data_IF_809118449167
#
_entry.id   IF_809118449167
#
_cell.length_a   1.000
_cell.length_b   1.000
_cell.length_c   1.000
_cell.angle_alpha   90.00
_cell.angle_beta   90.00
_cell.angle_gamma   90.00
#
_symmetry.space_group_name_H-M   'P 1'
#
loop_
_entity.id
_entity.type
_entity.pdbx_description
1 polymer ?
#
# COMPACT_ATOMS: atom_id res chain seq x y z
N UNK A 1 53.04 66.16 -67.24
CA UNK A 1 52.86 65.26 -67.64
C UNK A 1 51.40 65.20 -66.15
N UNK A 2 50.27 65.02 -66.44
CA UNK A 2 49.16 64.95 -65.52
C UNK A 2 48.60 63.56 -65.21
N UNK A 3 48.67 62.76 -64.48
CA UNK A 3 47.56 61.63 -64.19
C UNK A 3 46.51 61.72 -63.77
N UNK A 4 45.53 61.38 -64.48
CA UNK A 4 44.44 60.90 -64.19
C UNK A 4 44.21 59.62 -63.08
N UNK A 5 43.89 59.61 -61.95
CA UNK A 5 43.48 59.02 -61.37
C UNK A 5 41.54 58.42 -61.83
N UNK A 6 41.38 57.04 -62.09
CA UNK A 6 39.95 57.00 -62.18
C UNK A 6 39.33 56.72 -60.41
N UNK A 7 37.75 57.50 -60.45
CA UNK A 7 37.23 56.73 -59.50
C UNK A 7 36.55 55.95 -59.72
N UNK A 8 36.55 55.06 -58.71
CA UNK A 8 35.79 53.67 -58.82
C UNK A 8 34.55 54.20 -57.81
N UNK A 9 33.72 54.09 -58.72
CA UNK A 9 32.11 54.47 -58.22
C UNK A 9 31.62 52.87 -57.41
N UNK A 10 31.79 52.34 -56.11
CA UNK A 10 31.31 50.96 -55.67
C UNK A 10 30.27 51.83 -55.85
N UNK A 11 29.25 50.92 -56.64
CA UNK A 11 27.84 50.99 -56.36
C UNK A 11 27.50 49.57 -55.16
N UNK A 12 27.11 50.65 -53.84
CA UNK A 12 26.47 49.63 -52.74
C UNK A 12 25.02 49.11 -53.57
N UNK A 13 25.29 47.84 -53.96
CA UNK A 13 24.22 46.96 -53.66
C UNK A 13 23.54 46.96 -52.65
N UNK A 14 22.49 47.45 -52.36
CA UNK A 14 21.78 46.86 -51.12
C UNK A 14 21.04 45.99 -51.05
N UNK A 15 21.40 44.45 -50.35
CA UNK A 15 21.13 43.47 -50.35
C UNK A 15 19.00 43.74 -49.74
N UNK A 16 18.61 44.03 -50.50
CA UNK A 16 17.26 44.17 -49.98
C UNK A 16 17.19 42.61 -49.64
N UNK A 17 17.26 41.32 -48.85
CA UNK A 17 16.78 40.20 -48.28
C UNK A 17 15.52 40.33 -47.62
N UNK A 18 14.64 40.86 -48.17
CA UNK A 18 13.42 40.67 -47.68
C UNK A 18 13.15 39.43 -47.97
N UNK A 19 13.50 38.14 -47.69
CA UNK A 19 13.26 37.15 -47.96
C UNK A 19 11.50 37.66 -46.88
N UNK A 20 10.17 36.86 -47.97
CA UNK A 20 9.14 36.55 -46.55
C UNK A 20 9.33 35.80 -46.20
N UNK A 21 9.35 35.78 -44.49
CA UNK A 21 9.29 34.68 -43.99
C UNK A 21 8.35 33.89 -44.38
N UNK A 22 9.13 32.55 -44.26
CA UNK A 22 8.31 31.16 -45.14
C UNK A 22 7.16 31.04 -44.27
N UNK A 23 6.01 31.59 -45.00
CA UNK A 23 4.67 31.28 -44.90
C UNK A 23 4.88 29.13 -44.37
N UNK A 24 4.39 28.86 -42.67
CA UNK A 24 4.35 27.33 -42.61
C UNK A 24 3.42 27.19 -43.56
N UNK A 25 3.83 25.64 -43.95
CA UNK A 25 3.29 24.73 -45.30
C UNK A 25 2.15 23.93 -44.72
N UNK A 26 1.40 23.04 -45.29
CA UNK A 26 0.94 21.78 -45.23
C UNK A 26 1.69 20.83 -44.47
N UNK A 27 2.84 20.68 -45.71
CA UNK A 27 3.72 19.90 -45.83
C UNK A 27 4.82 19.78 -44.23
N UNK A 28 4.83 21.00 -44.20
CA UNK A 28 6.03 21.05 -42.70
C UNK A 28 5.84 20.34 -41.42
N UNK A 29 6.66 20.09 -40.77
CA UNK A 29 6.45 19.24 -39.25
C UNK A 29 6.09 19.63 -38.43
N UNK A 30 4.48 19.68 -37.43
CA UNK A 30 4.01 20.14 -36.83
C UNK A 30 4.62 20.45 -35.76
N UNK A 31 4.66 21.91 -35.08
CA UNK A 31 5.16 22.03 -34.05
C UNK A 31 3.60 22.66 -32.59
N UNK A 32 3.91 22.42 -31.22
CA UNK A 32 3.29 22.96 -30.08
C UNK A 32 4.33 24.20 -30.12
N UNK A 33 3.85 25.52 -30.07
CA UNK A 33 4.42 26.69 -29.66
C UNK A 33 4.55 27.11 -28.34
N UNK A 34 3.22 26.88 -28.08
CA UNK A 34 2.68 27.34 -26.56
C UNK A 34 1.62 26.57 -26.03
N UNK A 35 1.40 26.12 -24.74
CA UNK A 35 2.30 26.68 -23.87
C UNK A 35 3.50 25.57 -24.10
N UNK A 36 4.33 25.87 -23.44
CA UNK A 36 5.39 24.75 -23.12
C UNK A 36 5.31 24.28 -21.81
N UNK A 37 5.46 22.79 -22.27
CA UNK A 37 5.53 21.53 -20.97
C UNK A 37 6.99 21.73 -20.32
N UNK A 38 6.88 21.60 -18.96
CA UNK A 38 8.29 21.21 -18.28
C UNK A 38 8.29 20.00 -18.54
N UNK A 39 9.90 19.54 -18.29
CA UNK A 39 10.76 18.01 -18.87
C UNK A 39 9.65 17.08 -17.87
N UNK A 40 9.96 15.48 -18.30
CA UNK A 40 9.70 14.72 -16.77
C UNK A 40 10.77 15.00 -16.17
N UNK A 41 10.10 14.29 -15.11
CA UNK A 41 10.70 13.95 -13.86
C UNK A 41 11.18 12.92 -13.17
N UNK A 42 12.40 11.90 -13.04
CA UNK A 42 12.48 10.38 -13.04
C UNK A 42 11.33 9.85 -13.60
N UNK A 43 10.83 10.27 -14.91
CA UNK A 43 10.24 9.53 -15.82
C UNK A 43 8.74 10.21 -15.53
N UNK A 44 8.47 10.72 -14.86
CA UNK A 44 6.82 11.27 -14.11
C UNK A 44 6.74 12.33 -15.42
N UNK A 45 5.31 12.45 -15.47
CA UNK A 45 4.53 13.21 -16.60
C UNK A 45 4.89 14.68 -15.33
N UNK A 46 4.73 15.56 -16.24
CA UNK A 46 4.70 17.13 -15.30
C UNK A 46 3.29 17.54 -15.25
N UNK A 47 3.06 17.98 -14.24
CA UNK A 47 1.60 18.82 -13.83
C UNK A 47 1.61 20.18 -14.65
N UNK A 48 0.99 20.38 -15.47
CA UNK A 48 0.50 20.92 -16.71
C UNK A 48 -0.68 21.88 -16.06
N UNK A 49 -1.45 21.62 -14.91
CA UNK A 49 -2.35 22.50 -14.42
C UNK A 49 -3.25 21.98 -13.19
N UNK A 50 -3.35 22.97 -12.27
CA UNK A 50 -3.50 23.05 -10.83
C UNK A 50 -4.86 23.05 -10.70
N UNK A 51 -5.76 22.96 -10.37
CA UNK A 51 -7.16 23.91 -10.63
C UNK A 51 -8.10 23.30 -9.25
N UNK A 52 -8.87 23.87 -8.70
CA UNK A 52 -9.97 23.62 -8.16
C UNK A 52 -11.16 23.15 -8.74
N UNK A 53 -12.05 22.19 -8.46
CA UNK A 53 -13.12 21.62 -8.97
C UNK A 53 -14.48 22.30 -9.32
N UNK A 54 -14.15 23.88 -8.59
CA UNK A 54 -15.18 24.80 -9.20
C UNK A 54 -14.70 25.62 -10.65
N UNK A 55 -13.37 25.76 -11.21
CA UNK A 55 -13.18 25.95 -12.02
C UNK A 55 -12.96 24.78 -13.24
N UNK A 56 -12.75 25.50 -14.35
CA UNK A 56 -12.58 24.54 -15.43
C UNK A 56 -11.70 24.04 -15.73
N UNK A 57 -11.00 23.21 -16.78
CA UNK A 57 -10.00 22.89 -16.81
C UNK A 57 -10.09 23.83 -18.34
N UNK A 58 -8.95 24.76 -18.50
CA UNK A 58 -8.75 25.57 -19.87
C UNK A 58 -7.09 25.35 -20.46
N UNK A 59 -6.96 25.64 -21.58
CA UNK A 59 -5.93 25.55 -22.28
C UNK A 59 -6.06 25.96 -23.53
N UNK A 60 -5.34 27.12 -23.98
CA UNK A 60 -5.62 27.56 -25.76
C UNK A 60 -3.97 27.31 -26.12
N UNK A 61 -3.82 26.53 -27.34
CA UNK A 61 -2.56 26.01 -27.78
C UNK A 61 -2.42 27.09 -28.73
N UNK A 62 -1.26 26.99 -29.42
CA UNK A 62 -0.68 27.89 -30.52
C UNK A 62 -0.14 26.84 -31.56
N UNK A 63 0.12 26.27 -32.63
CA UNK A 63 0.20 25.06 -33.28
C UNK A 63 1.00 26.37 -34.70
N UNK A 64 1.52 25.19 -35.32
CA UNK A 64 2.22 25.58 -36.81
C UNK A 64 2.25 24.63 -37.25
N UNK A 65 2.24 24.24 -38.83
CA UNK A 65 1.08 24.89 -39.68
C UNK A 65 -0.35 25.31 -39.15
N UNK A 66 -0.65 26.25 -38.74
CA UNK A 66 -2.00 26.43 -37.91
C UNK A 66 -3.32 26.85 -38.88
N UNK A 67 -3.23 26.79 -40.09
CA UNK A 67 -4.64 26.57 -40.98
C UNK A 67 -4.61 25.21 -41.37
N UNK A 68 -3.23 24.42 -41.13
CA UNK A 68 -3.86 22.70 -41.75
C UNK A 68 -3.04 22.09 -40.51
N UNK A 69 -3.38 21.73 -39.63
CA UNK A 69 -3.09 21.13 -37.91
C UNK A 69 -4.27 21.17 -37.47
N UNK A 70 -4.96 20.20 -36.91
CA UNK A 70 -6.26 18.99 -36.45
C UNK A 70 -5.10 19.02 -35.00
N UNK A 71 -5.74 20.08 -33.83
CA UNK A 71 -5.68 19.45 -32.50
C UNK A 71 -6.65 18.44 -31.95
N UNK A 72 -6.52 17.25 -31.45
CA UNK A 72 -7.28 16.67 -30.41
C UNK A 72 -6.83 16.29 -29.06
N UNK A 73 -7.81 16.50 -28.24
CA UNK A 73 -7.21 16.20 -26.55
C UNK A 73 -8.14 14.86 -26.34
N UNK A 74 -7.28 14.37 -25.38
CA UNK A 74 -7.77 13.09 -24.54
C UNK A 74 -7.34 13.00 -23.05
N UNK A 75 -7.93 13.19 -22.56
CA UNK A 75 -8.07 12.77 -20.90
C UNK A 75 -8.38 11.48 -20.43
N UNK A 76 -7.39 10.26 -19.95
CA UNK A 76 -7.25 9.45 -19.53
C UNK A 76 -7.32 8.24 -20.83
N UNK A 77 -6.84 8.89 -21.78
CA UNK A 77 -6.97 8.29 -23.27
C UNK A 77 -8.29 8.19 -23.98
N UNK A 78 -9.14 8.97 -23.83
CA UNK A 78 -10.57 9.36 -24.42
C UNK A 78 -10.54 10.69 -24.86
N UNK A 79 -10.95 10.64 -25.74
CA UNK A 79 -11.07 12.10 -26.68
C UNK A 79 -11.78 12.96 -25.74
N UNK A 80 -11.84 13.92 -25.75
CA UNK A 80 -12.71 15.16 -25.22
C UNK A 80 -13.12 15.83 -25.82
N UNK A 81 -12.09 16.62 -26.38
CA UNK A 81 -12.24 17.99 -27.33
C UNK A 81 -11.58 18.08 -28.58
N UNK A 82 -11.86 18.54 -30.00
CA UNK A 82 -10.99 19.06 -30.71
C UNK A 82 -11.00 20.62 -30.56
N UNK A 83 -10.38 20.90 -31.91
CA UNK A 83 -9.34 22.38 -31.97
C UNK A 83 -8.36 23.11 -30.85
N UNK A 84 -7.86 24.16 -31.06
CA UNK A 84 -7.02 24.84 -30.31
C UNK A 84 -7.01 24.87 -28.71
N UNK A 85 -8.69 25.00 -28.35
CA UNK A 85 -9.10 25.45 -27.00
C UNK A 85 -9.63 24.02 -26.58
N UNK A 86 -9.13 24.02 -24.93
CA UNK A 86 -10.16 23.46 -24.24
C UNK A 86 -10.46 23.92 -23.04
N UNK A 87 -11.87 23.88 -22.83
CA UNK A 87 -12.27 24.19 -21.91
C UNK A 87 -13.53 23.07 -21.24
N UNK A 88 -13.42 22.70 -20.00
CA UNK A 88 -14.52 21.51 -19.75
C UNK A 88 -14.00 21.71 -18.10
N UNK A 89 -15.45 20.97 -17.34
CA UNK A 89 -15.54 20.52 -15.69
C UNK A 89 -15.05 19.21 -15.94
N UNK A 90 -14.29 19.87 -14.47
CA UNK A 90 -13.78 17.90 -14.18
C UNK A 90 -13.86 17.61 -12.81
N UNK A 91 -13.89 16.46 -12.29
CA UNK A 91 -14.11 16.47 -11.17
C UNK A 91 -12.94 16.71 -10.23
N UNK A 92 -12.90 16.42 -8.98
CA UNK A 92 -11.55 16.35 -8.25
C UNK A 92 -10.54 15.00 -8.43
N UNK A 93 -9.57 15.02 -8.90
CA UNK A 93 -8.80 13.92 -9.31
C UNK A 93 -7.86 14.33 -10.07
N UNK A 94 -6.60 13.58 -10.29
CA UNK A 94 -5.60 13.55 -11.24
C UNK A 94 -5.98 12.96 -12.37
N UNK A 95 -5.14 13.62 -13.93
CA UNK A 95 -5.95 12.99 -15.18
C UNK A 95 -4.63 12.81 -15.67
N UNK A 96 -4.08 11.82 -16.65
CA UNK A 96 -2.89 12.25 -17.83
C UNK A 96 -4.15 13.16 -18.67
N UNK A 97 -3.27 13.91 -19.32
CA UNK A 97 -3.72 14.50 -20.52
C UNK A 97 -2.77 14.93 -21.47
N UNK A 98 -3.08 14.19 -22.89
CA UNK A 98 -2.78 14.35 -24.01
C UNK A 98 -2.80 14.60 -25.02
N UNK A 99 -2.67 15.79 -25.79
CA UNK A 99 -3.07 16.95 -27.10
C UNK A 99 -2.27 16.33 -28.47
N UNK A 100 -2.93 15.96 -29.25
CA UNK A 100 -2.05 15.36 -30.55
C UNK A 100 -2.52 16.81 -31.57
N UNK A 101 -1.40 16.91 -31.94
CA UNK A 101 -2.12 18.04 -33.43
C UNK A 101 -1.25 17.31 -35.08
N UNK A 102 -2.30 16.93 -35.57
CA UNK A 102 -1.70 16.38 -37.02
C UNK A 102 -1.91 17.22 -38.04
N UNK A 103 -0.85 17.32 -39.00
CA UNK A 103 -1.55 18.07 -40.19
C UNK A 103 -2.11 17.26 -40.82
N UNK A 104 -2.45 18.12 -42.28
CA UNK A 104 -3.39 17.41 -43.38
C UNK A 104 -2.78 16.81 -44.14
N UNK A 105 -1.41 16.58 -44.02
CA UNK A 105 -0.26 15.43 -44.56
C UNK A 105 0.14 14.36 -43.66
N UNK A 106 -0.65 14.19 -42.80
CA UNK A 106 -0.52 12.93 -41.91
C UNK A 106 0.62 13.24 -40.72
N UNK A 107 1.39 14.59 -40.26
CA UNK A 107 2.23 13.97 -39.67
C UNK A 107 1.78 14.66 -38.46
N UNK A 108 2.36 14.36 -37.25
CA UNK A 108 1.96 14.51 -36.19
C UNK A 108 2.79 15.30 -34.91
N UNK A 109 2.46 15.63 -33.81
CA UNK A 109 3.56 15.91 -32.80
C UNK A 109 2.38 15.88 -31.45
N UNK A 110 3.02 15.63 -30.14
CA UNK A 110 2.03 15.64 -28.76
C UNK A 110 2.52 16.29 -27.93
N UNK A 111 1.82 16.59 -26.86
CA UNK A 111 2.28 17.26 -25.46
C UNK A 111 1.33 15.87 -24.46
N UNK A 112 2.04 15.94 -23.22
CA UNK A 112 1.24 15.05 -22.38
C UNK A 112 1.61 15.61 -21.02
N UNK A 113 0.98 15.86 -20.12
CA UNK A 113 0.78 16.24 -18.49
C UNK A 113 -0.13 15.84 -18.12
N UNK A 114 -0.12 16.02 -17.20
CA UNK A 114 -1.11 15.74 -15.64
C UNK A 114 -1.80 17.16 -15.29
N UNK A 115 -3.53 16.83 -14.73
CA UNK A 115 -4.06 17.61 -14.76
C UNK A 115 -4.30 17.59 -13.02
N UNK A 116 -4.25 18.36 -12.20
CA UNK A 116 -4.34 18.19 -10.68
C UNK A 116 -5.66 18.81 -10.66
N UNK A 117 -7.09 18.51 -10.28
CA UNK A 117 -8.14 19.11 -9.64
C UNK A 117 -8.36 18.91 -8.09
N UNK A 118 -8.41 19.89 -7.02
CA UNK A 118 -8.54 19.89 -6.07
C UNK A 118 -9.89 19.67 -5.68
N UNK A 119 -10.64 19.05 -4.61
CA UNK A 119 -11.58 19.26 -3.85
C UNK A 119 -11.78 20.58 -2.78
N UNK A 120 -13.20 21.05 -2.91
CA UNK A 120 -13.18 22.13 -1.84
C UNK A 120 -13.52 21.39 -0.58
N UNK A 121 -13.18 22.67 0.22
CA UNK A 121 -13.63 22.55 1.94
C UNK A 121 -14.74 22.02 1.85
N UNK A 122 -14.96 20.64 2.67
CA UNK A 122 -16.15 20.11 2.59
C UNK A 122 -16.73 18.88 2.22
N UNK A 123 -16.02 18.90 0.71
CA UNK A 123 -16.24 18.09 0.23
C UNK A 123 -16.17 16.76 0.36
N UNK A 124 -17.08 15.72 0.24
CA UNK A 124 -16.28 14.27 0.41
C UNK A 124 -15.41 13.94 -0.49
N UNK A 125 -14.39 13.27 -0.26
CA UNK A 125 -13.10 12.84 -0.77
C UNK A 125 -12.39 11.54 -0.23
N UNK A 126 -12.37 10.70 -1.47
CA UNK A 126 -11.79 9.29 -1.39
C UNK A 126 -9.70 9.62 -1.16
N UNK A 127 -9.21 9.19 -0.42
CA UNK A 127 -7.84 9.21 -0.17
C UNK A 127 -7.20 8.11 -0.99
N UNK A 128 -6.04 8.02 -1.80
CA UNK A 128 -5.67 7.54 -2.62
C UNK A 128 -4.82 6.57 -2.19
N UNK A 129 -4.60 5.60 -1.11
CA UNK A 129 -3.62 5.11 -0.63
C UNK A 129 -3.79 3.79 -0.63
N UNK A 130 -2.54 2.72 -0.17
CA UNK A 130 -2.63 1.84 -0.16
C UNK A 130 -3.51 0.38 -1.33
N UNK A 131 -3.45 -1.06 -0.91
CA UNK A 131 -4.02 -1.55 -1.44
C UNK A 131 -5.54 -1.75 -1.68
N UNK A 132 -6.29 -0.77 -0.45
CA UNK A 132 -7.94 -0.66 -0.65
C UNK A 132 -8.05 0.14 -1.85
N UNK A 133 -7.20 0.65 -2.71
CA UNK A 133 -7.72 0.58 -3.69
C UNK A 133 -7.68 -0.34 -5.20
N UNK A 134 -7.32 -1.66 -4.66
CA UNK A 134 -7.31 -2.30 -5.79
C UNK A 134 -8.41 -3.35 -5.21
N UNK A 135 -9.73 -3.88 -5.77
CA UNK A 135 -11.01 -4.15 -5.65
C UNK A 135 -11.39 -5.52 -6.54
N UNK A 136 -12.01 -6.52 -5.60
CA UNK A 136 -12.49 -7.52 -6.96
C UNK A 136 -14.03 -7.24 -6.98
N UNK A 137 -14.26 -7.96 -8.33
CA UNK A 137 -15.78 -7.73 -8.68
C UNK A 137 -16.56 -8.61 -8.04
N UNK A 138 -17.97 -7.73 -7.09
CA UNK A 138 -18.62 -9.04 -6.29
C UNK A 138 -18.32 -8.79 -4.68
N UNK A 139 -17.14 -8.53 -4.38
CA UNK A 139 -16.37 -8.13 -2.98
C UNK A 139 -16.36 -7.22 -2.32
N UNK A 140 -16.62 -7.51 -1.27
CA UNK A 140 -17.02 -5.84 -0.32
C UNK A 140 -15.67 -5.07 0.11
N UNK A 141 -15.65 -4.09 -0.04
CA UNK A 141 -14.25 -2.56 0.08
C UNK A 141 -14.70 -1.69 0.96
N UNK A 142 -13.77 -1.28 1.21
CA UNK A 142 -13.97 -0.11 1.80
C UNK A 142 -13.15 1.21 1.39
N UNK A 143 -13.47 2.32 1.65
CA UNK A 143 -13.30 3.12 1.22
C UNK A 143 -12.92 4.35 2.33
N UNK A 144 -11.55 5.25 2.37
CA UNK A 144 -10.96 6.12 3.11
C UNK A 144 -11.13 6.99 2.71
N UNK A 145 -11.22 8.70 3.87
CA UNK A 145 -11.07 9.42 2.73
C UNK A 145 -11.77 10.80 4.24
N UNK A 146 -12.08 12.02 3.36
CA UNK A 146 -12.85 13.10 4.66
C UNK A 146 -13.94 12.71 3.88
N UNK A 147 -15.11 13.67 5.31
CA UNK A 147 -16.92 13.75 4.48
C UNK A 147 -17.37 13.20 3.93
N UNK A 148 -16.90 10.94 4.13
CA UNK A 148 -17.91 10.32 3.61
C UNK A 148 -18.90 10.02 3.70
N UNK A 149 -19.41 10.73 5.07
CA UNK A 149 -20.55 10.87 5.93
C UNK A 149 -21.99 11.13 4.68
N UNK A 150 -21.44 12.55 3.67
CA UNK A 150 -22.36 13.16 2.52
C UNK A 150 -22.77 11.77 1.65
N UNK A 151 -21.90 10.87 1.37
CA UNK A 151 -21.86 9.91 0.27
C UNK A 151 -22.53 9.03 0.49
N UNK A 152 -24.18 8.64 -0.67
CA UNK A 152 -25.32 8.16 -0.65
C UNK A 152 -25.13 6.95 -1.54
N UNK A 153 -24.32 7.13 -2.53
CA UNK A 153 -24.34 6.43 -3.47
C UNK A 153 -22.92 6.36 -4.54
N UNK A 154 -22.41 5.63 -5.14
CA UNK A 154 -21.36 5.95 -6.02
C UNK A 154 -21.18 5.21 -6.98
N UNK A 155 -20.64 5.75 -8.12
CA UNK A 155 -20.21 4.69 -9.38
C UNK A 155 -18.81 4.43 -9.63
N UNK A 156 -18.49 3.02 -10.31
CA UNK A 156 -16.88 2.53 -10.34
C UNK A 156 -17.06 2.80 -11.96
N UNK A 157 -16.61 3.91 -12.67
CA UNK A 157 -16.47 3.82 -13.90
C UNK A 157 -17.84 3.89 -13.88
N UNK A 158 -18.82 3.30 -15.19
CA UNK A 158 -20.54 3.50 -15.62
C UNK A 158 -21.50 2.63 -14.58
N UNK A 159 -20.89 2.07 -13.68
CA UNK A 159 -21.43 0.69 -12.49
C UNK A 159 -22.11 1.73 -11.64
N UNK A 160 -23.45 1.32 -11.12
CA UNK A 160 -23.63 2.55 -9.83
C UNK A 160 -23.42 1.26 -8.78
N UNK A 161 -23.19 1.66 -7.35
CA UNK A 161 -23.09 1.12 -6.32
C UNK A 161 -23.57 1.65 -5.31
N UNK A 162 -24.94 1.16 -5.38
CA UNK A 162 -26.12 1.52 -3.61
C UNK A 162 -25.89 1.03 -2.59
N UNK A 163 -25.23 -0.20 -2.43
CA UNK A 163 -24.81 -1.10 -1.41
C UNK A 163 -23.93 -0.41 -0.79
N UNK A 164 -24.21 0.87 0.23
CA UNK A 164 -23.00 1.81 0.68
C UNK A 164 -24.09 1.83 2.53
N UNK A 165 -22.39 1.65 3.38
CA UNK A 165 -23.04 1.61 4.98
C UNK A 165 -21.47 2.60 5.34
N UNK A 166 -21.87 3.99 6.08
CA UNK A 166 -20.66 4.87 6.41
C UNK A 166 -20.52 4.15 7.90
N UNK A 167 -19.22 3.82 8.62
CA UNK A 167 -18.58 3.66 9.49
C UNK A 167 -18.45 4.99 10.53
N UNK A 168 -19.37 5.06 11.71
CA UNK A 168 -18.84 6.24 12.44
C UNK A 168 -17.80 6.28 13.19
N UNK A 169 -17.25 4.76 13.41
CA UNK A 169 -16.27 4.81 14.39
C UNK A 169 -14.61 5.18 13.84
N UNK A 170 -14.42 5.02 12.40
CA UNK A 170 -13.15 5.28 11.18
C UNK A 170 -13.38 6.26 10.56
N UNK A 171 -15.16 6.75 9.97
CA UNK A 171 -14.96 7.47 8.86
C UNK A 171 -15.47 7.11 7.71
N UNK A 172 -14.88 5.83 7.44
CA UNK A 172 -15.14 4.77 6.26
C UNK A 172 -16.22 4.09 5.43
N UNK A 173 -16.53 4.14 4.14
CA UNK A 173 -17.74 3.71 3.75
C UNK A 173 -17.21 1.76 3.72
N UNK A 174 -18.47 1.24 3.60
CA UNK A 174 -18.03 -0.11 3.19
C UNK A 174 -18.95 -0.10 2.02
N UNK A 175 -18.85 -0.78 0.57
CA UNK A 175 -19.47 -0.94 -0.04
C UNK A 175 -19.21 -2.00 -0.52
N UNK A 176 -19.92 -3.19 -1.48
CA UNK A 176 -20.16 -4.48 -2.31
C UNK A 176 -19.96 -3.65 -4.09
N UNK A 177 -18.93 -4.11 -4.11
CA UNK A 177 -18.05 -4.02 -5.92
C UNK A 177 -19.22 -4.91 -7.02
N UNK A 178 -19.92 -3.86 -7.49
CA UNK A 178 -20.85 -5.06 -8.49
C UNK A 178 -20.25 -5.60 -9.02
N UNK A 179 -20.93 -7.12 -9.58
CA UNK A 179 -19.99 -8.28 -9.88
C UNK A 179 -19.83 -8.06 -11.34
N UNK A 180 -21.06 -7.07 -12.12
CA UNK A 180 -20.50 -6.53 -13.44
C UNK A 180 -19.08 -5.35 -14.10
N UNK A 181 -18.62 -5.29 -12.64
CA UNK A 181 -17.61 -4.14 -12.87
C UNK A 181 -16.71 -4.35 -14.01
N UNK A 182 -16.32 -3.68 -14.88
CA UNK A 182 -15.07 -4.01 -15.57
C UNK A 182 -13.61 -4.50 -15.01
N UNK A 183 -13.32 -5.07 -15.08
CA UNK A 183 -11.03 -5.15 -15.11
C UNK A 183 -10.39 -3.79 -15.36
N UNK A 184 -9.73 -3.00 -14.43
CA UNK A 184 -8.73 -1.96 -14.83
C UNK A 184 -9.03 -0.82 -13.79
N UNK A 185 -8.13 -0.03 -14.40
CA UNK A 185 -8.23 1.45 -13.52
C UNK A 185 -9.65 1.91 -13.83
N UNK A 186 -10.25 2.34 -13.07
CA UNK A 186 -12.18 3.16 -12.91
C UNK A 186 -11.91 3.57 -12.14
N UNK A 187 -12.78 5.11 -12.59
CA UNK A 187 -12.74 6.52 -12.02
C UNK A 187 -13.92 5.91 -10.82
N UNK A 188 -13.73 6.22 -9.97
CA UNK A 188 -14.78 7.03 -8.96
C UNK A 188 -15.27 7.78 -8.74
N UNK A 189 -16.94 7.75 -8.84
CA UNK A 189 -17.72 9.19 -8.66
C UNK A 189 -18.88 9.00 -7.38
N UNK A 190 -18.05 9.66 -6.34
CA UNK A 190 -19.33 9.58 -5.14
C UNK A 190 -20.23 11.20 -5.54
N UNK A 191 -21.67 10.47 -4.90
CA UNK A 191 -22.62 10.97 -4.99
C UNK A 191 -23.05 11.37 -3.59
N UNK A 192 -24.06 12.94 -3.24
CA UNK A 192 -24.31 13.04 -2.04
C UNK A 192 -26.15 12.88 -2.11
N UNK A 193 -26.52 13.10 -1.31
CA UNK A 193 -28.29 12.41 -1.17
C UNK A 193 -29.14 13.64 -1.74
N UNK A 194 -28.58 14.78 -2.22
CA UNK A 194 -29.18 15.57 -3.58
C UNK A 194 -28.65 14.93 -5.07
N UNK A 195 -28.12 14.43 -5.01
CA UNK A 195 -27.21 13.34 -6.36
C UNK A 195 -26.20 14.77 -7.09
N UNK A 196 -25.59 15.46 -6.16
CA UNK A 196 -23.97 16.15 -6.70
C UNK A 196 -23.13 14.75 -6.83
N UNK A 197 -22.02 15.26 -7.49
CA UNK A 197 -21.62 14.44 -7.81
C UNK A 197 -20.09 14.99 -7.53
N UNK A 198 -19.28 14.14 -6.92
CA UNK A 198 -17.67 14.14 -6.39
C UNK A 198 -16.76 13.23 -7.05
N UNK A 199 -15.35 13.83 -7.24
CA UNK A 199 -14.42 12.92 -7.43
C UNK A 199 -13.96 12.14 -6.13
N UNK A 200 -13.87 10.57 -6.39
CA UNK A 200 -13.51 10.03 -5.68
C UNK A 200 -12.00 8.97 -5.85
N UNK A 201 -11.42 10.38 -6.65
CA UNK A 201 -9.81 9.25 -7.40
C UNK A 201 -10.15 8.29 -8.43
N UNK A 202 -9.20 6.92 -8.05
CA UNK A 202 -9.53 5.70 -9.21
C UNK A 202 -9.61 4.55 -7.90
N UNK A 203 -9.90 3.39 -8.59
CA UNK A 203 -9.73 2.06 -8.08
C UNK A 203 -9.67 1.54 -8.88
N UNK A 204 -8.66 0.35 -8.78
CA UNK A 204 -8.27 -0.92 -9.53
C UNK A 204 -9.22 -2.02 -9.57
N UNK A 205 -10.07 -2.72 -10.54
CA UNK A 205 -10.83 -3.67 -10.28
C UNK A 205 -10.21 -4.77 -10.65
N UNK A 206 -10.17 -6.15 -10.08
CA UNK A 206 -8.87 -6.71 -10.31
C UNK A 206 -9.61 -8.16 -10.45
N UNK A 207 -9.48 -9.36 -11.40
CA UNK A 207 -10.20 -10.57 -10.88
C UNK A 207 -8.93 -11.11 -10.75
N UNK A 208 -7.81 -11.41 -10.61
CA UNK A 208 -6.38 -11.98 -10.14
C UNK A 208 -6.33 -12.06 -8.67
N UNK A 209 -5.86 -13.21 -8.37
CA UNK A 209 -5.25 -13.18 -7.07
C UNK A 209 -4.16 -12.10 -6.26
N UNK A 210 -4.77 -11.61 -5.33
CA UNK A 210 -3.53 -10.54 -5.12
C UNK A 210 -3.71 -10.86 -3.13
N UNK A 211 -2.38 -10.95 -2.84
CA UNK A 211 -2.31 -11.55 -1.29
C UNK A 211 -1.95 -9.78 -0.73
N UNK A 212 -2.35 -9.22 0.42
CA UNK A 212 -2.28 -8.15 0.60
C UNK A 212 -1.88 -8.17 2.22
N UNK A 213 -1.79 -9.30 3.15
CA UNK A 213 -1.29 -9.07 4.68
C UNK A 213 -1.01 -10.68 4.25
N UNK A 214 0.08 -10.73 5.68
CA UNK A 214 0.76 -12.15 6.01
C UNK A 214 1.29 -12.63 5.85
N UNK A 215 1.87 -11.91 4.45
CA UNK A 215 3.05 -12.86 4.01
C UNK A 215 5.07 -12.30 4.05
N UNK A 216 4.81 -11.75 5.46
CA UNK A 216 6.09 -10.73 5.68
C UNK A 216 6.96 -11.69 6.41
N UNK A 217 6.02 -12.80 7.14
CA UNK A 217 6.26 -13.32 8.80
C UNK A 217 5.52 -14.21 9.18
N UNK A 218 6.41 -16.05 8.72
CA UNK A 218 5.77 -16.83 9.38
C UNK A 218 6.43 -17.74 10.70
N UNK A 219 5.80 -18.30 11.25
CA UNK A 219 6.39 -19.22 12.27
C UNK A 219 6.62 -20.81 11.85
N UNK A 220 7.52 -21.55 11.82
CA UNK A 220 8.05 -22.97 11.59
C UNK A 220 6.50 -23.80 11.87
N UNK A 221 6.36 -24.40 11.33
CA UNK A 221 5.40 -25.67 11.79
C UNK A 221 4.15 -24.66 12.59
N UNK A 222 3.81 -23.63 12.35
CA UNK A 222 2.49 -22.72 12.47
C UNK A 222 1.71 -22.56 11.38
N UNK A 223 0.43 -22.41 11.92
CA UNK A 223 -0.73 -22.00 11.09
C UNK A 223 -0.41 -20.34 10.91
N UNK A 224 -0.39 -19.99 9.58
CA UNK A 224 -0.50 -18.69 9.25
C UNK A 224 -1.70 -18.32 8.08
N UNK A 225 -1.90 -16.92 8.20
CA UNK A 225 -3.43 -16.27 7.69
C UNK A 225 -2.66 -15.42 7.04
N UNK A 226 -3.16 -15.37 5.25
CA UNK A 226 -3.07 -14.89 4.57
C UNK A 226 -4.55 -14.09 3.92
N UNK A 227 -4.16 -12.37 4.02
CA UNK A 227 -5.24 -11.85 3.64
C UNK A 227 -4.93 -11.04 2.09
N UNK A 228 -6.22 -10.95 1.46
CA UNK A 228 -6.10 -10.56 -0.15
C UNK A 228 -8.25 -10.39 -0.71
N UNK A 229 -7.79 -10.58 -2.01
CA UNK A 229 -8.40 -10.30 -3.19
C UNK A 229 -8.42 -11.58 -3.40
N UNK A 230 -9.40 -12.21 -3.88
CA UNK A 230 -9.98 -13.34 -5.16
C UNK A 230 -9.08 -14.66 -4.58
N UNK A 231 -8.64 -14.94 -3.39
CA UNK A 231 -7.88 -15.80 -2.89
C UNK A 231 -8.66 -17.19 -3.39
N UNK A 232 -9.59 -17.17 -3.21
CA UNK A 232 -10.23 -18.68 -3.88
C UNK A 232 -10.08 -19.36 -4.87
N UNK A 233 -9.31 -18.57 -5.79
CA UNK A 233 -8.00 -18.69 -7.19
C UNK A 233 -7.15 -18.97 -7.32
N UNK A 234 -6.58 -18.83 -5.83
CA UNK A 234 -5.26 -19.84 -5.33
C UNK A 234 -5.17 -21.09 -5.93
N UNK A 235 -3.94 -21.90 -6.47
CA UNK A 235 -4.29 -23.07 -6.72
C UNK A 235 -2.79 -23.58 -5.87
N UNK A 236 -1.86 -22.90 -6.09
CA UNK A 236 -0.51 -23.82 -5.11
C UNK A 236 0.39 -22.37 -4.28
N UNK A 237 0.78 -22.45 -3.51
CA UNK A 237 2.12 -21.66 -2.76
C UNK A 237 2.68 -22.24 -2.77
N UNK A 238 4.15 -21.86 -2.68
CA UNK A 238 5.57 -22.54 -2.38
C UNK A 238 6.78 -21.45 -1.50
N UNK A 239 6.99 -21.91 -0.56
CA UNK A 239 7.85 -21.06 0.15
C UNK A 239 9.66 -21.50 0.67
N UNK A 240 10.34 -20.58 -0.64
CA UNK A 240 11.85 -21.21 -0.76
C UNK A 240 11.66 -22.75 -1.68
N UNK A 241 10.27 -22.51 -2.60
CA UNK A 241 10.76 -24.49 -3.19
C UNK A 241 9.90 -25.15 -2.51
N UNK A 242 9.05 -25.13 -1.40
CA UNK A 242 8.44 -25.76 -0.48
C UNK A 242 7.06 -25.57 -0.50
N UNK A 243 6.73 -26.74 -0.72
CA UNK A 243 4.98 -26.35 -0.67
C UNK A 243 4.62 -26.11 0.64
N UNK A 244 3.18 -24.71 0.36
CA UNK A 244 2.92 -24.84 1.24
C UNK A 244 1.40 -25.80 1.46
N UNK A 245 0.88 -26.18 2.52
CA UNK A 245 -0.23 -26.60 2.90
C UNK A 245 -1.41 -25.91 3.07
N UNK A 246 -2.26 -25.81 2.16
CA UNK A 246 -3.52 -24.76 2.45
C UNK A 246 -4.68 -25.85 2.98
N UNK A 247 -4.61 -25.18 4.20
CA UNK A 247 -5.76 -25.63 5.21
C UNK A 247 -6.97 -25.40 4.87
N UNK A 248 -7.33 -24.14 4.23
CA UNK A 248 -8.96 -23.53 4.22
C UNK A 248 -8.45 -22.33 3.13
N UNK A 249 -9.39 -21.95 2.14
CA UNK A 249 -9.47 -20.33 1.22
C UNK A 249 -11.07 -20.32 0.96
N UNK A 250 -10.89 -18.79 1.26
CA UNK A 250 -12.17 -18.19 0.59
C UNK A 250 -11.61 -17.23 -0.02
N UNK A 251 -12.61 -16.14 -1.01
CA UNK A 251 -12.43 -14.89 -1.69
C UNK A 251 -11.24 -14.14 -0.71
N UNK A 252 -11.05 -14.27 0.33
CA UNK A 252 -10.12 -12.53 1.18
C UNK A 252 -8.96 -13.68 2.26
N UNK A 253 -9.35 -15.01 2.33
CA UNK A 253 -8.30 -15.51 3.45
C UNK A 253 -7.85 -16.69 3.11
N UNK A 254 -6.69 -16.96 2.88
CA UNK A 254 -6.37 -18.02 2.78
C UNK A 254 -5.34 -18.79 4.18
N UNK A 255 -5.46 -19.78 4.67
CA UNK A 255 -4.51 -20.37 6.04
C UNK A 255 -3.75 -21.48 5.61
N UNK A 256 -2.37 -21.70 5.97
CA UNK A 256 -1.62 -22.56 5.41
C UNK A 256 -0.99 -22.47 6.90
N UNK A 257 0.04 -23.85 6.26
CA UNK A 257 0.88 -24.07 7.62
C UNK A 257 2.46 -24.04 6.94
N UNK A 258 2.98 -23.08 7.83
CA UNK A 258 4.06 -22.69 7.55
C UNK A 258 5.65 -24.60 7.82
N UNK A 259 5.94 -24.49 6.64
CA UNK A 259 6.41 -25.83 6.60
C UNK A 259 7.93 -25.98 7.98
N UNK A 260 8.34 -26.81 8.43
CA UNK A 260 9.63 -26.89 9.09
C UNK A 260 10.64 -26.60 8.64
N UNK A 261 11.27 -25.49 8.52
CA UNK A 261 12.39 -24.87 8.02
C UNK A 261 13.35 -24.41 8.98
N UNK A 262 14.91 -24.10 8.87
CA UNK A 262 15.45 -23.34 9.46
C UNK A 262 14.99 -22.17 9.20
N UNK A 263 15.46 -21.47 10.80
CA UNK A 263 15.12 -19.57 10.62
C UNK A 263 15.64 -19.35 9.47
N UNK A 264 15.24 -18.60 8.87
CA UNK A 264 15.46 -17.18 7.85
C UNK A 264 14.46 -16.41 6.56
N UNK A 265 15.52 -16.00 5.54
CA UNK A 265 14.72 -15.67 4.77
C UNK A 265 13.98 -16.54 3.34
N UNK A 266 13.18 -16.41 3.24
CA UNK A 266 12.52 -17.55 1.83
C UNK A 266 11.72 -16.48 0.72
N UNK A 267 11.74 -17.14 -0.36
CA UNK A 267 10.52 -16.49 -1.55
C UNK A 267 9.38 -17.14 -0.99
N UNK A 268 8.40 -16.40 -1.02
CA UNK A 268 6.82 -16.65 -1.27
C UNK A 268 6.50 -16.71 -2.94
N UNK A 269 6.06 -17.72 -3.59
CA UNK A 269 5.03 -17.42 -5.01
C UNK A 269 3.99 -18.56 -4.80
N UNK A 270 2.92 -17.88 -5.74
CA UNK A 270 2.08 -18.68 -5.94
C UNK A 270 1.34 -18.78 -7.69
N UNK A 271 0.20 -19.79 -7.62
CA UNK A 271 0.35 -19.88 -8.99
C UNK A 271 -1.45 -19.78 -8.73
N UNK A 272 -2.20 -19.29 -10.26
CA UNK A 272 -3.37 -19.75 -9.96
C UNK A 272 -3.78 -20.32 -11.25
N UNK A 273 -5.26 -20.28 -11.82
CA UNK A 273 -5.52 -20.81 -13.39
C UNK A 273 -5.14 -19.87 -14.12
N UNK A 274 -5.00 -18.71 -14.10
CA UNK A 274 -4.72 -17.67 -14.86
C UNK A 274 -3.21 -17.04 -14.93
N UNK A 275 -2.68 -17.95 -14.00
CA UNK A 275 -1.22 -17.32 -13.93
C UNK A 275 -0.68 -17.31 -12.66
N UNK A 276 0.17 -16.25 -12.14
CA UNK A 276 0.89 -16.07 -11.13
C UNK A 276 -0.11 -15.40 -10.06
N UNK A 277 0.11 -15.88 -8.70
CA UNK A 277 -0.48 -14.96 -7.93
C UNK A 277 0.26 -13.63 -7.11
N UNK A 278 -0.29 -12.77 -7.24
CA UNK A 278 0.50 -11.20 -7.17
C UNK A 278 0.48 -11.11 -5.60
N UNK A 279 1.31 -10.61 -4.93
CA UNK A 279 1.66 -9.66 -3.95
C UNK A 279 1.78 -8.26 -3.74
N UNK A 280 0.95 -7.67 -2.80
CA UNK A 280 0.82 -6.12 -2.62
C UNK A 280 2.14 -6.11 -1.59
N UNK A 281 3.37 -4.99 -1.75
CA UNK A 281 4.28 -4.68 -1.14
C UNK A 281 5.02 -3.70 -1.20
N UNK A 282 5.07 -2.81 0.39
CA UNK A 282 5.32 -1.73 0.07
C UNK A 282 4.80 -0.65 -1.25
N UNK A 283 3.81 -0.62 -1.42
CA UNK A 283 2.89 0.24 -2.35
C UNK A 283 2.99 -0.47 -3.90
N UNK A 284 3.45 -1.69 -4.03
CA UNK A 284 3.29 -2.41 -5.46
C UNK A 284 2.90 -3.20 -5.10
N UNK A 285 2.41 -3.62 -6.80
CA UNK A 285 2.31 -5.42 -6.59
C UNK A 285 3.51 -5.84 -7.41
N UNK A 286 3.91 -6.90 -7.17
CA UNK A 286 5.03 -7.86 -7.33
C UNK A 286 4.48 -9.41 -7.47
N UNK A 287 5.31 -10.24 -8.01
CA UNK A 287 4.96 -12.03 -8.34
C UNK A 287 5.29 -12.62 -7.26
N UNK A 288 6.43 -12.45 -6.44
CA UNK A 288 6.98 -12.66 -5.57
C UNK A 288 7.46 -12.00 -4.47
N UNK A 289 7.67 -12.58 -3.18
CA UNK A 289 7.96 -11.78 -2.08
C UNK A 289 9.25 -12.21 -0.98
N UNK A 290 9.82 -11.56 -0.26
CA UNK A 290 10.30 -12.47 0.79
C UNK A 290 9.76 -12.51 2.07
N UNK A 291 9.57 -13.62 2.71
CA UNK A 291 9.05 -14.01 3.98
C UNK A 291 10.10 -14.37 5.30
N UNK A 292 10.15 -13.50 6.44
CA UNK A 292 10.92 -14.25 7.46
C UNK A 292 10.23 -15.38 7.79
N UNK A 293 10.88 -16.58 7.94
CA UNK A 293 10.63 -17.65 8.43
C UNK A 293 11.35 -17.54 10.09
N UNK A 294 10.67 -17.83 11.09
CA UNK A 294 11.49 -17.98 12.61
C UNK A 294 10.77 -19.02 13.01
N UNK A 295 11.50 -19.50 13.90
CA UNK A 295 11.24 -20.88 14.89
C UNK A 295 10.68 -20.52 16.08
N UNK A 296 10.33 -19.05 16.60
CA UNK A 296 10.07 -18.16 17.55
C UNK A 296 8.57 -18.95 17.60
N UNK A 297 8.15 -19.33 18.83
CA UNK A 297 6.58 -20.08 18.87
C UNK A 297 5.71 -18.76 20.55
N UNK A 298 4.69 -18.13 19.92
CA UNK A 298 4.22 -17.80 21.35
C UNK A 298 3.02 -18.64 22.06
N UNK A 299 4.03 -18.97 23.22
CA UNK A 299 3.04 -19.89 24.68
C UNK A 299 2.08 -19.01 24.80
N UNK A 300 2.48 -17.82 25.37
CA UNK A 300 1.61 -16.98 25.61
C UNK A 300 1.50 -15.82 25.12
N UNK A 301 0.23 -14.63 25.72
CA UNK A 301 0.53 -13.32 25.30
C UNK A 301 -0.98 -12.61 26.07
N UNK A 302 -0.92 -11.21 26.57
CA UNK A 302 -1.36 -11.03 27.51
C UNK A 302 -0.64 -9.32 28.43
N UNK A 303 -1.59 -9.07 29.29
CA UNK A 303 -0.72 -8.06 30.30
C UNK A 303 -0.97 -8.30 31.50
N UNK A 304 -0.31 -9.13 32.54
CA UNK A 304 -0.22 -10.05 33.52
C UNK A 304 0.36 -9.61 34.71
N UNK A 305 0.02 -8.62 35.46
CA UNK A 305 0.69 -8.02 36.34
C UNK A 305 1.15 -9.40 37.78
N UNK A 306 2.62 -8.89 37.79
CA UNK A 306 2.87 -9.86 39.27
C UNK A 306 3.66 -8.81 40.08
N UNK A 307 3.51 -9.73 41.68
CA UNK A 307 4.05 -9.32 42.72
C UNK A 307 4.21 -10.09 43.75
N UNK A 308 5.24 -10.75 44.48
CA UNK A 308 5.01 -11.33 45.69
C UNK A 308 4.83 -11.12 46.45
N UNK A 309 4.91 -9.58 46.96
CA UNK A 309 3.77 -9.12 48.24
C UNK A 309 2.08 -9.27 48.07
N UNK A 310 1.63 -9.53 46.86
CA UNK A 310 0.26 -10.17 47.23
C UNK A 310 -0.40 -11.09 48.05
N UNK A 311 -1.61 -11.57 48.29
CA UNK A 311 -1.61 -12.51 49.47
C UNK A 311 -1.63 -13.92 48.44
N UNK A 312 -1.44 -14.75 49.41
CA UNK A 312 -1.79 -16.03 49.15
C UNK A 312 -3.36 -16.68 48.02
N UNK A 313 -3.39 -16.86 46.86
CA UNK A 313 -4.15 -17.33 46.13
C UNK A 313 -4.65 -16.21 45.14
N UNK A 314 -4.19 -15.09 45.85
CA UNK A 314 -4.06 -13.57 44.61
C UNK A 314 -3.61 -13.96 43.21
N UNK A 315 -4.45 -14.38 41.88
CA UNK A 315 -3.92 -14.45 40.72
C UNK A 315 -2.99 -13.82 40.23
N UNK A 316 -2.60 -12.50 40.93
CA UNK A 316 -1.33 -11.84 40.72
C UNK A 316 0.06 -11.64 41.58
N UNK A 317 -0.24 -12.80 42.34
CA UNK A 317 1.23 -12.93 43.29
C UNK A 317 2.22 -13.76 42.25
N UNK A 318 1.80 -14.51 41.23
CA UNK A 318 2.49 -15.36 40.21
C UNK A 318 2.37 -15.11 39.18
N UNK A 319 2.83 -15.29 37.86
CA UNK A 319 2.79 -15.39 36.44
C UNK A 319 2.32 -17.32 36.44
N UNK A 320 1.33 -17.77 36.69
CA UNK A 320 1.37 -19.50 36.08
C UNK A 320 0.60 -19.78 34.89
N UNK A 321 0.37 -19.23 33.92
CA UNK A 321 -0.62 -18.74 32.56
C UNK A 321 -0.16 -20.10 31.24
N UNK A 322 0.53 -20.70 31.38
CA UNK A 322 1.82 -21.91 31.10
C UNK A 322 1.21 -22.84 31.36
N UNK A 323 -0.25 -23.63 30.83
CA UNK A 323 -0.11 -25.01 31.87
C UNK A 323 1.70 -26.16 31.13
N UNK A 324 1.40 -26.82 32.52
CA UNK A 324 2.90 -27.92 32.62
C UNK A 324 3.00 -28.87 31.52
N UNK A 325 1.92 -29.11 30.68
CA UNK A 325 2.08 -29.66 29.52
C UNK A 325 2.12 -29.49 28.41
N UNK A 326 2.30 -28.36 28.49
CA UNK A 326 2.66 -27.02 27.26
C UNK A 326 4.28 -27.56 27.29
N UNK A 327 5.15 -27.48 28.28
CA UNK A 327 6.89 -27.58 28.84
C UNK A 327 7.17 -29.52 28.19
N UNK A 328 6.04 -30.49 28.16
CA UNK A 328 6.22 -31.67 28.16
C UNK A 328 6.69 -31.85 27.08
N UNK A 329 6.35 -31.10 25.97
CA UNK A 329 6.68 -31.10 24.49
C UNK A 329 7.62 -30.56 24.04
N UNK A 330 8.45 -29.83 24.88
CA UNK A 330 9.57 -28.87 24.24
C UNK A 330 10.61 -29.53 24.56
N UNK A 331 11.50 -29.22 23.09
CA UNK A 331 12.97 -30.06 23.17
C UNK A 331 14.11 -29.25 24.52
N UNK A 332 14.85 -29.78 25.17
CA UNK A 332 15.88 -29.47 25.94
C UNK A 332 16.76 -28.58 25.06
N UNK A 333 17.35 -27.36 25.69
CA UNK A 333 18.19 -26.48 25.04
C UNK A 333 17.29 -25.35 24.08
N UNK A 334 16.17 -25.55 24.13
CA UNK A 334 15.02 -23.77 23.43
C UNK A 334 14.92 -23.31 24.28
N UNK A 335 14.99 -21.54 23.88
CA UNK A 335 15.14 -20.65 24.59
C UNK A 335 13.62 -20.42 25.21
N UNK A 336 13.37 -19.69 25.93
CA UNK A 336 11.90 -19.66 26.77
C UNK A 336 12.03 -17.83 26.35
N UNK A 337 11.69 -16.57 26.22
CA UNK A 337 11.71 -15.40 25.96
C UNK A 337 10.52 -15.28 26.83
N UNK A 338 10.66 -14.31 28.12
CA UNK A 338 9.72 -13.30 28.69
C UNK A 338 9.90 -12.51 28.36
N UNK A 339 8.78 -11.26 27.57
CA UNK A 339 8.62 -9.75 27.63
C UNK A 339 7.93 -9.32 28.64
N UNK A 340 8.71 -8.85 29.35
CA UNK A 340 7.68 -7.93 30.56
C UNK A 340 7.72 -6.01 30.17
N UNK A 341 6.64 -5.79 30.94
CA UNK A 341 6.85 -4.38 31.06
C UNK A 341 7.24 -4.00 32.43
N UNK A 342 7.17 -2.12 33.02
CA UNK A 342 7.14 -1.30 34.25
C UNK A 342 5.74 -1.46 34.70
N UNK A 343 5.73 -1.74 36.25
CA UNK A 343 4.83 -1.10 36.74
C UNK A 343 5.19 0.09 36.73
N UNK A 344 4.87 1.27 36.54
CA UNK A 344 5.36 2.47 36.78
C UNK A 344 5.33 2.69 38.40
N UNK A 345 4.59 2.88 39.03
CA UNK A 345 3.79 3.20 40.44
C UNK A 345 4.50 2.06 41.60
N UNK A 346 5.21 1.26 41.10
CA UNK A 346 5.86 0.05 41.48
C UNK A 346 7.29 0.92 42.41
N UNK A 347 7.78 0.31 43.71
CA UNK A 347 8.94 1.15 44.18
C UNK A 347 9.96 0.32 43.92
N UNK A 348 10.22 -0.71 43.27
CA UNK A 348 11.03 -1.75 42.51
C UNK A 348 11.01 -2.68 42.00
N UNK A 349 11.42 -3.13 40.73
CA UNK A 349 11.15 -4.34 39.68
C UNK A 349 12.39 -5.22 39.73
N UNK A 350 11.56 -6.48 39.76
CA UNK A 350 12.11 -7.66 40.20
C UNK A 350 11.57 -8.87 39.57
N UNK A 351 12.45 -9.40 38.76
CA UNK A 351 11.68 -11.10 38.11
C UNK A 351 12.73 -12.53 38.29
N UNK A 352 11.68 -13.55 38.53
CA UNK A 352 12.67 -14.75 38.65
C UNK A 352 11.54 -15.68 37.98
N UNK A 353 12.48 -16.35 37.55
CA UNK A 353 12.42 -18.17 36.85
C UNK A 353 12.21 -19.24 37.29
N UNK A 354 11.60 -19.61 37.87
CA UNK A 354 11.03 -20.48 39.01
C UNK A 354 10.02 -21.98 38.57
N UNK A 355 10.49 -23.14 39.54
CA UNK A 355 9.46 -24.18 38.77
C UNK A 355 8.22 -23.74 39.93
N UNK A 356 7.30 -24.56 40.15
CA UNK A 356 5.56 -24.25 40.85
C UNK A 356 6.18 -24.39 42.30
N UNK A 357 6.96 -24.91 42.79
CA UNK A 357 7.54 -24.96 44.20
C UNK A 357 7.99 -23.76 44.49
N UNK A 358 8.57 -22.74 43.69
CA UNK A 358 9.24 -21.32 44.18
C UNK A 358 10.85 -21.78 43.75
N UNK A 359 11.16 -22.58 43.17
CA UNK A 359 12.94 -23.26 42.98
C UNK A 359 12.77 -22.43 41.93
N UNK A 360 14.49 -21.58 42.00
CA UNK A 360 15.01 -20.93 40.71
C UNK A 360 15.30 -22.55 39.57
N UNK A 361 15.13 -22.07 38.40
CA UNK A 361 15.38 -22.77 37.24
C UNK A 361 16.87 -22.56 37.05
N UNK A 362 17.28 -23.61 36.73
CA UNK A 362 19.00 -23.90 36.81
C UNK A 362 19.62 -22.70 35.68
N UNK A 363 20.82 -22.15 36.36
CA UNK A 363 20.96 -20.76 35.28
C UNK A 363 20.57 -19.54 35.65
N UNK A 364 19.46 -19.30 36.25
CA UNK A 364 18.66 -18.19 36.83
C UNK A 364 18.98 -17.52 38.06
N UNK A 365 18.54 -16.77 38.30
CA UNK A 365 17.79 -16.24 39.56
C UNK A 365 17.46 -14.96 39.33
N UNK A 366 17.58 -14.07 39.99
CA UNK A 366 16.31 -12.83 40.34
C UNK A 366 17.25 -11.85 39.53
N UNK A 367 16.86 -11.32 38.84
CA UNK A 367 16.95 -10.00 38.16
C UNK A 367 16.35 -8.52 38.14
N UNK A 368 17.19 -7.23 37.93
CA UNK A 368 16.51 -6.17 38.93
C UNK A 368 16.46 -5.63 37.54
N UNK A 369 15.50 -4.46 37.62
CA UNK A 369 15.57 -3.91 36.13
C UNK A 369 14.53 -2.38 36.44
N UNK A 370 14.45 -1.54 35.54
CA UNK A 370 14.08 -0.18 35.61
C UNK A 370 13.14 0.15 34.03
N UNK A 371 13.40 -0.79 33.00
CA UNK A 371 12.79 -0.41 31.77
C UNK A 371 12.25 -1.64 31.22
N UNK A 372 11.34 -1.73 30.57
CA UNK A 372 10.95 -3.03 29.56
C UNK A 372 11.80 -3.49 28.91
N UNK A 373 11.69 -4.78 28.94
CA UNK A 373 12.80 -5.55 28.46
C UNK A 373 12.31 -7.32 27.98
N UNK A 374 13.11 -7.71 27.98
CA UNK A 374 12.73 -9.04 27.73
C UNK A 374 13.72 -10.50 28.45
N UNK A 375 13.81 -11.19 29.45
CA UNK A 375 14.11 -12.27 29.75
C UNK A 375 14.37 -13.40 29.01
N UNK A 376 15.41 -14.04 29.17
CA UNK A 376 15.70 -15.35 28.32
C UNK A 376 16.09 -16.54 29.02
N UNK A 377 15.61 -17.08 29.27
CA UNK A 377 16.05 -18.71 29.60
C UNK A 377 16.22 -19.90 29.15
N UNK A 378 17.15 -20.51 28.89
CA UNK A 378 18.05 -21.85 28.59
C UNK A 378 16.95 -22.97 28.76
N UNK A 379 15.79 -23.89 28.54
CA UNK A 379 15.27 -24.41 29.42
C UNK A 379 16.07 -25.77 28.82
N UNK A 380 17.07 -25.90 29.91
CA UNK A 380 17.96 -27.25 29.91
C UNK A 380 17.22 -28.70 30.04
N UNK A 381 17.83 -29.83 29.61
CA UNK A 381 16.81 -31.06 30.51
C UNK A 381 16.70 -30.66 31.67
N UNK A 382 17.49 -30.13 32.68
CA UNK A 382 17.03 -30.20 34.28
C UNK A 382 15.77 -29.73 34.76
N UNK A 383 15.90 -28.38 33.76
CA UNK A 383 14.67 -26.99 33.87
C UNK A 383 13.21 -27.28 33.29
N UNK A 384 13.28 -28.28 32.51
CA UNK A 384 12.40 -28.97 31.89
C UNK A 384 11.71 -30.25 33.03
N UNK A 385 12.70 -31.03 33.58
CA UNK A 385 12.42 -32.12 34.49
C UNK A 385 11.47 -31.25 35.81
N UNK A 386 12.25 -30.35 36.08
CA UNK A 386 11.71 -29.30 37.75
C UNK A 386 10.43 -28.89 37.15
N UNK A 387 10.00 -28.50 35.96
CA UNK A 387 8.96 -27.92 35.66
C UNK A 387 7.40 -29.06 35.66
N UNK A 388 8.05 -30.10 34.87
CA UNK A 388 7.28 -31.04 35.25
C UNK A 388 6.98 -31.68 36.48
N UNK A 389 7.74 -31.88 37.34
CA UNK A 389 7.73 -32.23 38.75
C UNK A 389 7.86 -31.92 39.81
N UNK A 390 7.89 -29.83 39.48
CA UNK A 390 7.71 -29.02 40.64
C UNK A 390 6.48 -28.24 40.36
N UNK A 391 5.14 -29.32 39.56
CA UNK A 391 3.93 -28.34 39.48
C UNK A 391 3.78 -26.84 38.45
N UNK A 392 4.75 -26.84 37.70
CA UNK A 392 4.55 -25.96 36.60
C UNK A 392 5.80 -25.03 36.73
N UNK A 393 5.61 -23.97 35.57
CA UNK A 393 6.08 -22.46 35.61
C UNK A 393 5.93 -21.56 35.96
N UNK A 394 6.64 -20.51 36.61
CA UNK A 394 6.29 -19.68 37.22
C UNK A 394 7.05 -18.15 37.13
N UNK A 395 6.32 -17.36 36.86
CA UNK A 395 8.14 -16.21 36.88
C UNK A 395 6.77 -15.64 38.40
N UNK A 396 8.00 -14.81 39.07
CA UNK A 396 7.63 -14.83 39.95
C UNK A 396 8.42 -13.11 40.65
N UNK A 397 8.89 -12.06 41.17
CA UNK A 397 8.54 -10.86 41.47
C UNK A 397 7.91 -9.74 41.87
N UNK A 398 8.06 -8.82 41.42
CA UNK A 398 7.71 -7.41 41.69
C UNK A 398 7.79 -6.24 40.89
N UNK A 399 6.63 -5.99 40.58
CA UNK A 399 6.55 -4.50 40.26
C UNK A 399 6.53 -4.17 38.22
N UNK A 400 5.62 -5.50 38.13
CA UNK A 400 6.05 -6.31 36.45
C UNK A 400 5.06 -6.38 35.58
N UNK A 401 4.64 -6.46 34.54
CA UNK A 401 3.37 -7.39 33.55
C UNK A 401 4.50 -8.27 32.90
N UNK A 402 3.76 -9.22 32.50
CA UNK A 402 4.05 -9.88 31.41
C UNK A 402 3.22 -10.26 30.74
N UNK A 403 3.62 -9.57 29.37
CA UNK A 403 2.98 -9.54 28.46
C UNK A 403 3.09 -10.25 27.17
N UNK A 404 4.44 -10.85 26.87
CA UNK A 404 4.52 -11.91 26.00
C UNK A 404 5.42 -13.03 26.32
N UNK A 405 5.02 -14.47 25.74
CA UNK A 405 6.36 -15.58 26.14
C UNK A 405 6.39 -16.09 25.09
N UNK A 406 7.32 -16.05 24.37
CA UNK A 406 7.73 -17.18 23.12
C UNK A 406 8.75 -18.00 23.54
N UNK A 407 8.64 -19.21 22.23
CA UNK A 407 9.48 -20.34 22.84
C UNK A 407 10.26 -20.46 21.35
N UNK A 408 11.72 -20.42 20.87
CA UNK A 408 12.77 -20.92 20.15
C UNK A 408 13.56 -21.92 20.46
#
# INVERSE_FOLDING_TARGET
STSLLPICMMAFSGCNNDEPFSVASPSDEPHILDPSFPDRVNGELPVVANINRDANFKMTLTVTPSQSTEVVWFIDGVEVAKGTEIDMPLLAGSYHMKVIATTTQGKSTYREGMINVNPLAGDPWASQISFERIVAPGSNAMLFGDNLALVKSMRIGNTEVTEIIYNEADGSVSYVVPADTENGTQRLVLIDAQGMEYGGNTVTVSSSPLITSGADRMTCGAECVLGGINLDRVSTLTLGGNDLAIVSKTDSEIKIICPDLEAGDYTIKGTSSDGSVQFFVNGTVVEETSVVVSSEQTLWSGHHYVSWDLEDGNPNKTFNLIAPEVFAAIKPGSILSIHYSVEPTAEYHQIRTTSGHWNDLPGTGTVEFSENGVLTVTLTAEALAMIGEQAGFLCVGHGYYVDLVTLR
#
